data_IF_562194738087
#
_entry.id   IF_562194738087
#
_cell.length_a   1.000
_cell.length_b   1.000
_cell.length_c   1.000
_cell.angle_alpha   90.00
_cell.angle_beta   90.00
_cell.angle_gamma   90.00
#
_symmetry.space_group_name_H-M   'P 1'
#
loop_
_entity.id
_entity.type
_entity.pdbx_description
1 polymer ?
#
# COMPACT_ATOMS: atom_id res chain seq x y z
N UNK A 1 -50.23 60.02 29.76
CA UNK A 1 -50.08 59.83 28.72
C UNK A 1 -49.95 57.80 28.61
N UNK A 2 -50.56 57.33 27.72
CA UNK A 2 -50.39 55.94 27.73
C UNK A 2 -48.76 55.22 26.78
N UNK A 3 -48.21 54.91 27.68
CA UNK A 3 -47.04 54.21 27.15
C UNK A 3 -47.61 53.18 26.08
N UNK A 4 -46.67 53.18 24.76
CA UNK A 4 -47.12 52.65 23.39
C UNK A 4 -46.04 51.36 23.67
N UNK A 5 -46.40 50.23 24.05
CA UNK A 5 -44.86 48.81 24.06
C UNK A 5 -45.00 48.58 22.81
N UNK A 6 -43.82 48.61 22.53
CA UNK A 6 -43.27 48.51 20.80
C UNK A 6 -43.52 46.76 20.75
N UNK A 7 -44.55 46.39 19.96
CA UNK A 7 -44.25 45.01 19.40
C UNK A 7 -43.11 44.22 19.42
N UNK A 8 -43.25 43.12 20.01
CA UNK A 8 -42.23 42.22 19.40
C UNK A 8 -41.97 42.17 17.66
N UNK A 9 -40.41 42.65 17.72
CA UNK A 9 -39.73 42.28 16.39
C UNK A 9 -39.41 40.34 16.27
N UNK A 10 -40.51 40.01 15.28
CA UNK A 10 -39.57 38.20 14.97
C UNK A 10 -38.48 38.24 15.09
N UNK A 11 -37.89 37.40 15.63
CA UNK A 11 -36.55 37.23 15.51
C UNK A 11 -36.19 36.52 13.87
N UNK A 12 -35.49 37.57 13.29
CA UNK A 12 -35.07 37.21 12.04
C UNK A 12 -33.68 35.92 12.06
N UNK A 13 -33.64 34.96 11.15
CA UNK A 13 -32.72 34.49 11.28
C UNK A 13 -31.83 34.66 10.40
N UNK A 14 -30.50 34.74 10.67
CA UNK A 14 -29.57 35.32 9.52
C UNK A 14 -28.93 34.25 9.21
N UNK A 15 -28.91 34.33 8.03
CA UNK A 15 -28.35 33.00 7.48
C UNK A 15 -27.18 33.00 6.53
N UNK A 16 -26.46 34.16 6.82
CA UNK A 16 -25.18 34.46 6.41
C UNK A 16 -23.93 34.14 7.29
N UNK A 17 -23.99 34.47 8.68
CA UNK A 17 -23.21 33.17 9.25
C UNK A 17 -23.61 31.59 9.12
N UNK A 18 -24.51 30.59 8.56
CA UNK A 18 -24.62 29.64 8.22
C UNK A 18 -24.34 28.65 7.23
N UNK A 19 -24.38 29.93 5.96
CA UNK A 19 -23.87 29.84 4.99
C UNK A 19 -22.07 30.06 5.02
N UNK A 20 -21.82 30.21 5.57
CA UNK A 20 -20.35 30.14 6.07
C UNK A 20 -19.50 29.21 6.88
N UNK A 21 -20.40 29.05 7.69
CA UNK A 21 -20.04 27.35 8.39
C UNK A 21 -20.17 25.69 7.36
N UNK A 22 -21.29 26.19 6.38
CA UNK A 22 -21.37 25.13 5.53
C UNK A 22 -20.53 25.32 4.94
N UNK A 23 -20.16 26.14 4.14
CA UNK A 23 -18.82 26.42 2.95
C UNK A 23 -17.52 25.86 3.55
N UNK A 24 -17.00 26.59 4.86
CA UNK A 24 -15.89 26.04 5.59
C UNK A 24 -15.66 24.66 5.61
N UNK A 25 -16.69 24.02 5.86
CA UNK A 25 -17.37 22.57 6.04
C UNK A 25 -16.78 21.53 4.72
N UNK A 26 -17.32 22.41 3.92
CA UNK A 26 -17.26 21.82 2.28
C UNK A 26 -15.76 22.05 2.30
N UNK A 27 -15.00 22.73 2.06
CA UNK A 27 -13.36 23.28 1.89
C UNK A 27 -12.53 22.43 3.01
N UNK A 28 -13.07 21.96 3.87
CA UNK A 28 -12.70 20.84 4.86
C UNK A 28 -12.46 19.57 4.19
N UNK A 29 -13.88 19.04 3.96
CA UNK A 29 -13.72 18.14 3.30
C UNK A 29 -12.67 17.68 1.97
N UNK A 30 -13.50 18.72 1.13
CA UNK A 30 -13.17 18.64 -0.47
C UNK A 30 -11.42 18.55 -0.30
N UNK A 31 -10.21 19.31 1.10
CA UNK A 31 -8.93 19.28 1.07
C UNK A 31 -8.52 17.86 1.78
N UNK A 32 -9.16 17.73 2.71
CA UNK A 32 -9.43 16.30 3.87
C UNK A 32 -9.09 15.60 2.83
N UNK A 33 -9.90 14.83 2.03
CA UNK A 33 -10.07 13.88 0.94
C UNK A 33 -8.88 13.75 0.18
N UNK A 34 -8.33 14.67 -0.04
CA UNK A 34 -7.39 14.12 -0.73
C UNK A 34 -5.42 14.15 -0.42
N UNK A 35 -5.42 14.51 1.53
CA UNK A 35 -4.57 13.43 2.09
C UNK A 35 -5.11 11.60 2.14
N UNK A 36 -6.73 11.20 2.39
CA UNK A 36 -6.28 9.67 2.02
C UNK A 36 -5.67 9.06 0.90
N UNK A 37 -6.38 10.24 -0.70
CA UNK A 37 -5.67 9.18 -1.73
C UNK A 37 -3.82 8.99 -1.60
N UNK A 38 -3.20 10.19 -1.05
CA UNK A 38 -1.71 10.08 -1.28
C UNK A 38 -1.48 8.91 -0.83
N UNK A 39 -1.79 8.50 0.41
CA UNK A 39 -1.19 7.23 1.53
C UNK A 39 -1.41 5.68 1.06
N UNK A 40 -2.13 5.90 -0.34
CA UNK A 40 -2.82 4.62 -0.97
C UNK A 40 -1.88 4.41 -2.71
N UNK A 41 -0.97 5.14 -2.99
CA UNK A 41 -0.14 4.85 -3.97
C UNK A 41 0.89 3.73 -3.83
N UNK A 42 0.47 3.07 -2.87
CA UNK A 42 1.24 1.41 -2.98
C UNK A 42 -0.05 0.99 -3.41
N UNK A 43 0.15 0.62 -5.04
CA UNK A 43 -0.74 -0.10 -5.71
C UNK A 43 -0.01 -1.62 -5.62
N UNK A 44 -0.61 -2.17 -4.56
CA UNK A 44 -0.77 -3.62 -4.30
C UNK A 44 -2.23 -4.04 -5.50
N UNK A 45 -1.59 -4.46 -6.90
CA UNK A 45 -2.63 -4.85 -7.33
C UNK A 45 -3.11 -6.60 -6.62
N UNK A 46 -3.65 -6.85 -6.12
CA UNK A 46 -3.96 -8.04 -5.40
C UNK A 46 -4.82 -8.36 -6.53
N UNK A 47 -4.45 -9.61 -7.47
CA UNK A 47 -5.09 -9.73 -8.57
C UNK A 47 -6.30 -11.15 -7.79
N UNK A 48 -7.27 -10.72 -8.22
CA UNK A 48 -8.56 -11.48 -7.71
C UNK A 48 -8.66 -12.80 -8.47
N UNK A 49 -8.11 -13.87 -7.95
CA UNK A 49 -8.53 -15.21 -8.72
C UNK A 49 -9.55 -15.30 -8.96
N UNK A 50 -9.75 -14.97 -10.43
CA UNK A 50 -11.26 -15.49 -11.19
C UNK A 50 -10.86 -17.43 -11.50
N UNK A 51 -11.81 -17.62 -10.87
CA UNK A 51 -11.87 -19.11 -11.01
C UNK A 51 -12.25 -19.70 -12.57
N UNK A 52 -11.30 -19.84 -13.57
CA UNK A 52 -12.03 -19.78 -15.07
C UNK A 52 -11.05 -20.64 -16.11
N UNK A 53 -10.72 -21.62 -16.11
CA UNK A 53 -10.07 -22.06 -17.01
C UNK A 53 -9.78 -21.42 -17.91
N UNK A 54 -8.29 -20.95 -18.15
CA UNK A 54 -7.83 -20.19 -19.56
C UNK A 54 -5.89 -21.34 -19.29
N UNK A 55 -5.46 -21.82 -19.79
CA UNK A 55 -3.82 -21.85 -19.97
C UNK A 55 -3.32 -20.17 -20.49
N UNK A 56 -3.30 -19.64 -19.63
CA UNK A 56 -2.34 -18.13 -19.40
C UNK A 56 -1.28 -18.57 -19.15
N UNK A 57 -0.46 -18.78 -19.16
CA UNK A 57 1.12 -18.90 -18.71
C UNK A 57 0.44 -18.39 -17.21
N UNK A 58 0.74 -18.95 -16.13
CA UNK A 58 0.59 -18.16 -15.13
C UNK A 58 1.55 -17.41 -14.51
N UNK A 59 2.07 -16.31 -14.20
CA UNK A 59 2.87 -15.43 -13.78
C UNK A 59 3.88 -16.45 -12.53
N UNK A 60 4.90 -16.43 -13.15
CA UNK A 60 5.72 -17.54 -12.17
C UNK A 60 5.93 -16.87 -10.79
N UNK A 61 5.08 -17.17 -9.63
CA UNK A 61 5.13 -16.83 -8.80
C UNK A 61 6.84 -17.17 -7.81
N UNK A 62 7.37 -15.89 -7.62
CA UNK A 62 8.51 -16.52 -6.48
C UNK A 62 8.53 -15.89 -5.44
N UNK A 63 8.74 -16.90 -4.52
CA UNK A 63 8.68 -16.25 -2.96
C UNK A 63 10.25 -15.74 -2.34
N UNK A 64 10.60 -14.82 -1.94
CA UNK A 64 11.78 -14.33 -0.96
C UNK A 64 11.31 -14.33 0.56
N UNK A 65 11.38 -15.42 0.92
CA UNK A 65 12.24 -15.06 2.47
C UNK A 65 12.95 -14.42 3.05
N UNK A 66 13.13 -13.37 3.94
CA UNK A 66 14.13 -12.85 4.06
C UNK A 66 14.20 -13.09 6.10
N UNK A 67 15.34 -13.39 5.98
CA UNK A 67 15.59 -13.88 7.35
C UNK A 67 16.62 -12.74 8.74
N UNK A 68 16.50 -13.38 9.49
CA UNK A 68 16.89 -11.75 10.43
C UNK A 68 18.70 -11.98 10.69
N UNK A 69 19.31 -13.00 10.07
CA UNK A 69 20.27 -13.08 9.65
C UNK A 69 21.09 -12.20 8.69
N UNK A 70 19.93 -11.86 7.59
CA UNK A 70 20.78 -11.52 6.47
C UNK A 70 20.33 -12.38 5.23
N UNK A 71 20.62 -13.95 5.33
CA UNK A 71 20.14 -14.38 4.47
C UNK A 71 18.97 -14.41 3.78
N UNK A 72 18.94 -14.46 2.61
CA UNK A 72 16.99 -14.82 1.85
C UNK A 72 17.30 -16.24 1.49
N UNK A 73 15.81 -16.77 1.21
CA UNK A 73 15.61 -17.96 0.63
C UNK A 73 14.80 -17.83 -0.34
N UNK A 74 14.97 -18.01 -1.96
CA UNK A 74 13.66 -18.28 -2.70
C UNK A 74 13.50 -19.48 -3.29
N UNK A 75 12.25 -19.50 -3.13
CA UNK A 75 11.44 -20.88 -3.30
C UNK A 75 12.31 -22.35 -2.51
N UNK A 76 12.49 -21.99 -1.34
CA UNK A 76 13.30 -23.03 -0.87
C UNK A 76 14.63 -23.02 -0.36
N UNK A 77 15.62 -22.24 -1.44
CA UNK A 77 16.73 -22.26 -1.64
C UNK A 77 16.93 -21.60 -0.87
N UNK A 78 18.36 -21.54 0.34
CA UNK A 78 18.59 -20.56 0.75
C UNK A 78 19.93 -20.20 0.57
N UNK A 79 20.04 -18.81 -0.26
CA UNK A 79 21.18 -18.08 -0.71
C UNK A 79 21.62 -16.87 0.17
N UNK A 80 22.55 -16.33 -0.55
CA UNK A 80 23.24 -14.69 -0.19
C UNK A 80 22.57 -13.89 -1.23
N UNK A 81 22.40 -12.48 -0.50
CA UNK A 81 21.43 -11.38 -1.44
C UNK A 81 22.76 -11.20 -2.64
N UNK A 82 23.74 -11.70 -2.35
CA UNK A 82 24.89 -11.60 -3.86
C UNK A 82 24.66 -12.18 -5.25
N UNK A 83 23.89 -13.44 -4.87
CA UNK A 83 23.30 -14.55 -5.43
C UNK A 83 22.13 -14.04 -6.06
N UNK A 84 21.15 -13.42 -5.35
CA UNK A 84 20.04 -13.32 -5.22
C UNK A 84 19.55 -12.58 -6.78
N UNK A 85 20.24 -11.48 -7.07
CA UNK A 85 20.46 -10.98 -7.88
C UNK A 85 20.71 -11.18 -9.02
N UNK A 86 21.76 -12.42 -9.44
CA UNK A 86 21.72 -13.12 -10.42
C UNK A 86 20.45 -13.94 -10.95
N UNK A 87 20.48 -14.48 -9.56
CA UNK A 87 18.96 -15.51 -9.50
C UNK A 87 17.58 -15.58 -10.34
N UNK A 88 17.56 -13.49 -10.02
CA UNK A 88 16.15 -13.31 -10.71
C UNK A 88 16.44 -12.77 -11.90
N UNK A 89 17.94 -12.34 -11.55
CA UNK A 89 17.82 -11.18 -13.18
C UNK A 89 18.21 -12.54 -14.64
N UNK A 90 18.41 -14.14 -14.51
CA UNK A 90 18.70 -15.20 -15.37
C UNK A 90 16.55 -15.53 -14.99
N UNK A 91 15.63 -15.53 -13.84
CA UNK A 91 14.66 -15.87 -14.92
C UNK A 91 13.94 -14.67 -15.06
N UNK A 92 14.18 -13.33 -14.85
CA UNK A 92 13.39 -11.99 -15.91
C UNK A 92 13.71 -12.42 -17.44
N UNK A 93 15.30 -12.55 -17.74
CA UNK A 93 15.73 -12.61 -19.08
C UNK A 93 14.66 -14.08 -19.38
N UNK A 94 14.27 -14.84 -18.93
CA UNK A 94 13.55 -15.86 -19.27
C UNK A 94 12.08 -15.56 -19.64
N UNK A 95 11.93 -14.43 -19.76
CA UNK A 95 10.66 -13.92 -21.03
C UNK A 95 9.52 -13.99 -20.03
N UNK A 96 9.54 -14.65 -18.53
CA UNK A 96 7.93 -14.93 -18.11
C UNK A 96 7.62 -13.60 -17.20
N UNK A 97 6.71 -13.05 -16.95
CA UNK A 97 6.20 -12.31 -15.74
C UNK A 97 6.55 -12.81 -14.58
N UNK A 98 7.06 -12.25 -13.87
CA UNK A 98 7.57 -12.53 -12.62
C UNK A 98 7.28 -12.24 -11.58
N UNK A 99 6.17 -12.65 -10.78
CA UNK A 99 5.70 -12.00 -9.85
C UNK A 99 6.47 -12.23 -8.49
N UNK A 100 7.04 -11.35 -7.88
CA UNK A 100 8.12 -12.21 -6.97
C UNK A 100 7.06 -11.38 -5.56
N UNK A 101 7.08 -11.96 -4.48
CA UNK A 101 6.57 -11.58 -3.08
C UNK A 101 7.47 -11.56 -1.92
N UNK A 102 8.19 -10.86 -1.71
CA UNK A 102 9.03 -10.42 -0.04
C UNK A 102 8.30 -10.98 0.78
N UNK A 103 8.98 -11.76 1.97
CA UNK A 103 8.57 -12.16 3.08
C UNK A 103 9.52 -11.73 3.77
N UNK A 104 9.18 -10.71 4.72
CA UNK A 104 9.89 -10.75 6.24
C UNK A 104 9.50 -11.05 7.23
N UNK A 105 10.84 -11.22 8.18
CA UNK A 105 10.34 -11.90 9.69
C UNK A 105 10.11 -10.36 10.04
N UNK A 106 9.01 -10.46 10.97
CA UNK A 106 8.63 -9.09 11.80
C UNK A 106 9.80 -8.61 12.99
N UNK A 107 10.64 -9.91 13.65
CA UNK A 107 11.54 -8.79 13.99
C UNK A 107 12.72 -8.98 13.97
N UNK A 108 13.11 -9.43 12.37
CA UNK A 108 14.19 -8.83 11.71
C UNK A 108 13.91 -7.60 11.43
N UNK A 109 15.72 -7.16 11.02
CA UNK A 109 15.88 -5.84 10.52
C UNK A 109 15.46 -5.28 9.20
N UNK A 110 14.34 -4.24 9.16
CA UNK A 110 13.96 -3.86 7.90
C UNK A 110 14.87 -3.30 7.05
N UNK A 111 16.10 -3.00 7.18
CA UNK A 111 17.00 -2.51 6.70
C UNK A 111 17.37 -4.02 5.45
N UNK A 112 17.40 -5.43 5.89
CA UNK A 112 17.57 -6.79 4.95
C UNK A 112 16.42 -6.62 3.99
N UNK A 113 15.04 -6.58 4.52
CA UNK A 113 14.04 -6.13 3.34
C UNK A 113 14.24 -5.01 1.91
N UNK A 114 14.91 -4.15 2.49
CA UNK A 114 14.97 -2.81 1.70
C UNK A 114 16.73 -3.20 0.98
N UNK A 115 16.96 -4.02 0.92
CA UNK A 115 18.39 -4.57 0.65
C UNK A 115 17.47 -5.71 -0.74
N UNK A 116 17.36 -6.55 0.00
CA UNK A 116 16.14 -7.39 -0.79
C UNK A 116 15.34 -6.82 -2.10
N UNK A 117 14.64 -5.81 -1.59
CA UNK A 117 13.95 -4.39 -2.64
C UNK A 117 14.34 -4.21 -3.71
N UNK A 118 15.84 -3.55 -3.14
CA UNK A 118 16.72 -2.79 -4.08
C UNK A 118 17.13 -4.25 -5.26
N UNK A 119 17.57 -4.82 -4.59
CA UNK A 119 18.16 -6.63 -5.48
C UNK A 119 17.26 -6.56 -6.40
N UNK A 120 16.11 -6.71 -6.05
CA UNK A 120 15.16 -7.41 -7.37
C UNK A 120 14.70 -5.93 -8.39
N UNK A 121 14.59 -4.67 -7.56
CA UNK A 121 14.74 -3.75 -8.98
C UNK A 121 15.94 -4.07 -9.44
N UNK A 122 16.87 -4.03 -8.76
CA UNK A 122 17.94 -3.83 -10.49
C UNK A 122 18.33 -4.84 -11.22
N UNK A 123 17.59 -6.30 -11.06
CA UNK A 123 17.22 -7.66 -11.36
C UNK A 123 16.70 -7.55 -12.78
N UNK A 124 15.28 -5.64 -12.18
CA UNK A 124 14.65 -5.62 -13.46
C UNK A 124 13.41 -6.09 -13.69
N UNK A 125 12.61 -6.99 -11.99
CA UNK A 125 11.34 -7.26 -11.40
C UNK A 125 10.17 -6.30 -11.61
N UNK A 126 9.65 -6.01 -12.61
CA UNK A 126 8.36 -5.17 -12.30
C UNK A 126 7.42 -5.35 -11.36
N UNK A 127 7.00 -6.60 -11.12
CA UNK A 127 5.63 -7.12 -10.29
C UNK A 127 6.11 -7.09 -8.47
N UNK A 128 5.75 -6.60 -7.99
CA UNK A 128 6.56 -6.66 -6.24
C UNK A 128 5.37 -6.77 -5.09
N UNK A 129 5.17 -7.66 -4.67
CA UNK A 129 4.47 -8.11 -3.57
C UNK A 129 5.29 -8.18 -1.93
N UNK A 130 5.18 -7.27 -0.89
CA UNK A 130 5.51 -7.43 0.46
C UNK A 130 4.40 -8.06 1.48
N UNK A 131 5.13 -8.60 1.71
CA UNK A 131 4.14 -9.46 3.14
C UNK A 131 5.26 -9.65 4.18
N UNK A 132 4.66 -9.53 5.66
CA UNK A 132 5.23 -9.60 6.55
C UNK A 132 4.82 -10.44 7.24
N UNK A 133 5.11 -12.27 7.74
CA UNK A 133 5.04 -13.24 8.56
C UNK A 133 5.17 -12.87 9.57
N UNK A 134 4.30 -12.49 10.79
CA UNK A 134 4.56 -12.16 12.36
C UNK A 134 5.37 -13.71 12.76
N UNK A 135 6.22 -13.92 13.50
CA UNK A 135 6.38 -15.04 14.32
C UNK A 135 5.21 -14.96 15.11
N UNK A 136 4.24 -16.42 14.83
CA UNK A 136 3.66 -16.92 15.70
C UNK A 136 4.09 -17.68 16.74
N UNK A 137 4.71 -16.67 18.13
CA UNK A 137 4.54 -17.29 19.23
C UNK A 137 3.53 -18.69 19.40
N UNK A 138 4.35 -19.57 19.46
CA UNK A 138 4.00 -21.10 20.32
C UNK A 138 4.05 -21.45 21.67
#
# INVERSE_FOLDING_TARGET
>A
MPIKLNSAEEPTLNLTPMIDIVFLLIIFFMVGTKFTEVELELEVSIPQVASGATIVTEPQQCVIAVFQDGRVSVDDDVMEIHELEKNLTQRVSGGAELHVIIRGDAEGAFQNVANVLSACRRAGVKDLGISVRMASRE
#
